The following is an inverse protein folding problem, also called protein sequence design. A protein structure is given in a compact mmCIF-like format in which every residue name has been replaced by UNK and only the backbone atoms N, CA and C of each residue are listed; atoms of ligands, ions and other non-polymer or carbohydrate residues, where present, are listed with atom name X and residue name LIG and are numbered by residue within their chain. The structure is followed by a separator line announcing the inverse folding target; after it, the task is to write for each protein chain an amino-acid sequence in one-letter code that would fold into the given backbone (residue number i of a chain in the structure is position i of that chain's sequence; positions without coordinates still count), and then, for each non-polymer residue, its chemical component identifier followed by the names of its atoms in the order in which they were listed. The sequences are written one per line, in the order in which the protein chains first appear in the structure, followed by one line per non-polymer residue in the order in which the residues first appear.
data_IF_304557054226
#
_entry.id   IF_304557054226
#
_cell.length_a   1.000
_cell.length_b   1.000
_cell.length_c   1.000
_cell.angle_alpha   90.00
_cell.angle_beta   90.00
_cell.angle_gamma   90.00
#
_symmetry.space_group_name_H-M   'P 1'
#
loop_
_entity.id
_entity.type
_entity.pdbx_description
1 polymer ?
2 non-polymer ?
3 water ?
#
# COMPACT_ATOMS: atom_id res chain seq x y z
N UNK A 1 18.26 -12.31 14.29
CA UNK A 1 18.02 -12.69 15.72
C UNK A 1 17.22 -11.58 16.40
N UNK A 2 16.26 -11.99 17.23
CA UNK A 2 15.32 -11.07 17.84
C UNK A 2 15.51 -11.11 19.35
N UNK A 3 15.95 -10.01 19.94
CA UNK A 3 16.10 -9.93 21.39
C UNK A 3 14.75 -9.91 22.12
N UNK A 4 14.80 -10.18 23.42
CA UNK A 4 13.60 -10.16 24.26
C UNK A 4 12.97 -8.80 24.29
N UNK A 5 11.64 -8.77 24.32
CA UNK A 5 10.93 -7.56 24.63
C UNK A 5 11.18 -7.21 26.08
N UNK A 6 11.22 -5.90 26.40
CA UNK A 6 11.27 -5.51 27.80
C UNK A 6 9.93 -5.78 28.49
N UNK A 7 9.93 -5.75 29.82
CA UNK A 7 8.70 -5.75 30.60
C UNK A 7 7.80 -4.63 30.10
N UNK A 8 6.51 -4.93 29.91
CA UNK A 8 5.52 -3.93 29.51
C UNK A 8 4.24 -4.16 30.30
N UNK A 9 3.57 -3.07 30.68
CA UNK A 9 2.28 -3.14 31.36
C UNK A 9 1.21 -2.68 30.38
N UNK A 10 0.29 -3.57 30.04
CA UNK A 10 -0.80 -3.25 29.12
C UNK A 10 -1.96 -4.17 29.43
N UNK A 11 -3.17 -3.83 28.93
CA UNK A 11 -4.33 -4.65 29.24
C UNK A 11 -4.19 -6.06 28.68
N UNK A 12 -4.60 -7.02 29.50
CA UNK A 12 -4.54 -8.44 29.11
C UNK A 12 -5.52 -8.71 27.98
N UNK A 13 -5.06 -9.40 26.92
CA UNK A 13 -6.01 -9.84 25.90
C UNK A 13 -6.89 -10.91 26.52
N UNK A 14 -8.19 -10.85 26.25
CA UNK A 14 -9.12 -11.78 26.85
C UNK A 14 -9.70 -12.68 25.76
N UNK A 15 -9.46 -13.96 25.94
CA UNK A 15 -9.78 -14.98 24.95
C UNK A 15 -11.27 -15.02 24.62
N UNK A 16 -12.11 -14.76 25.62
CA UNK A 16 -13.55 -14.87 25.44
C UNK A 16 -14.20 -13.53 25.13
N UNK A 17 -13.38 -12.55 24.71
CA UNK A 17 -13.89 -11.30 24.12
C UNK A 17 -13.05 -10.86 22.91
N UNK A 18 -13.68 -10.88 21.72
CA UNK A 18 -13.09 -10.31 20.50
C UNK A 18 -12.79 -8.83 20.66
N UNK A 19 -11.78 -8.35 19.92
CA UNK A 19 -11.48 -6.92 19.83
C UNK A 19 -12.57 -6.21 19.02
N UNK A 20 -13.04 -6.88 17.97
CA UNK A 20 -14.05 -6.37 17.07
C UNK A 20 -14.98 -7.53 16.74
N UNK A 21 -16.28 -7.27 16.84
CA UNK A 21 -17.31 -8.25 16.49
C UNK A 21 -18.09 -7.85 15.24
N UNK A 22 -17.85 -6.64 14.75
CA UNK A 22 -18.60 -6.08 13.63
C UNK A 22 -17.92 -6.34 12.28
N UNK A 23 -16.68 -6.81 12.31
CA UNK A 23 -15.90 -7.00 11.09
C UNK A 23 -15.09 -8.29 11.14
N UNK A 24 -14.73 -8.77 9.95
CA UNK A 24 -13.78 -9.88 9.79
C UNK A 24 -12.38 -9.35 10.09
N UNK A 25 -11.69 -10.00 11.02
CA UNK A 25 -10.35 -9.53 11.42
C UNK A 25 -9.20 -10.49 11.05
N UNK A 26 -9.56 -11.61 10.41
CA UNK A 26 -8.58 -12.58 9.91
C UNK A 26 -9.12 -13.18 8.63
N UNK A 27 -8.27 -13.32 7.62
CA UNK A 27 -8.72 -13.92 6.39
C UNK A 27 -8.73 -15.45 6.51
N UNK A 28 -9.41 -16.15 5.59
CA UNK A 28 -9.38 -17.63 5.67
C UNK A 28 -8.01 -18.30 5.46
N UNK A 29 -6.99 -17.55 5.05
CA UNK A 29 -5.63 -18.08 5.02
C UNK A 29 -4.82 -17.54 6.21
N UNK A 30 -5.52 -17.07 7.22
CA UNK A 30 -4.93 -16.70 8.51
C UNK A 30 -4.02 -15.49 8.45
N UNK A 31 -4.40 -14.54 7.60
CA UNK A 31 -3.74 -13.23 7.57
C UNK A 31 -4.60 -12.24 8.36
N UNK A 32 -3.99 -11.49 9.28
CA UNK A 32 -4.76 -10.44 9.95
C UNK A 32 -5.32 -9.40 8.98
N UNK A 33 -6.54 -8.96 9.24
CA UNK A 33 -7.10 -7.78 8.59
C UNK A 33 -7.03 -6.65 9.62
N UNK A 34 -6.33 -5.57 9.27
CA UNK A 34 -5.92 -4.58 10.25
C UNK A 34 -6.99 -3.50 10.39
N UNK A 35 -7.65 -3.52 11.57
CA UNK A 35 -8.63 -2.52 11.97
C UNK A 35 -8.22 -1.94 13.31
N UNK A 36 -8.67 -0.71 13.58
CA UNK A 36 -8.46 -0.14 14.90
C UNK A 36 -9.11 -1.01 15.96
N UNK A 37 -8.35 -1.25 17.04
CA UNK A 37 -8.82 -2.09 18.12
C UNK A 37 -8.25 -3.50 18.07
N UNK A 38 -7.66 -3.91 16.94
CA UNK A 38 -7.10 -5.25 16.81
C UNK A 38 -5.63 -5.33 17.25
N UNK A 39 -4.96 -4.18 17.33
CA UNK A 39 -3.53 -4.19 17.67
C UNK A 39 -3.17 -3.27 18.81
N UNK A 40 -2.17 -3.69 19.59
CA UNK A 40 -1.55 -2.87 20.59
C UNK A 40 -0.31 -2.27 19.96
N UNK A 41 -0.36 -0.97 19.67
CA UNK A 41 0.74 -0.33 18.93
C UNK A 41 2.04 -0.28 19.73
N UNK A 42 1.92 -0.33 21.06
CA UNK A 42 3.10 -0.29 21.90
C UNK A 42 3.93 -1.57 21.75
N UNK A 43 3.23 -2.71 21.70
CA UNK A 43 3.92 -3.99 21.49
C UNK A 43 4.56 -4.01 20.09
N UNK A 44 3.80 -3.58 19.08
CA UNK A 44 4.32 -3.62 17.72
C UNK A 44 5.49 -2.64 17.54
N UNK A 45 5.37 -1.45 18.11
CA UNK A 45 6.49 -0.53 17.97
C UNK A 45 7.77 -1.09 18.57
N UNK A 46 7.64 -1.76 19.72
CA UNK A 46 8.78 -2.40 20.38
C UNK A 46 9.39 -3.44 19.44
N UNK A 47 8.54 -4.32 18.91
CA UNK A 47 9.04 -5.40 18.07
C UNK A 47 9.79 -4.84 16.88
N UNK A 48 9.23 -3.83 16.22
CA UNK A 48 9.85 -3.33 15.00
C UNK A 48 11.04 -2.40 15.27
N UNK A 49 11.00 -1.67 16.37
CA UNK A 49 12.17 -0.85 16.72
C UNK A 49 13.35 -1.76 17.10
N UNK A 50 13.08 -2.87 17.77
CA UNK A 50 14.17 -3.78 18.15
C UNK A 50 14.89 -4.40 16.95
N UNK A 51 14.22 -4.38 15.80
CA UNK A 51 14.83 -4.83 14.53
C UNK A 51 15.43 -3.68 13.73
N UNK A 52 15.38 -2.47 14.27
CA UNK A 52 15.81 -1.25 13.58
C UNK A 52 15.25 -1.18 12.15
N UNK A 53 13.93 -1.29 12.08
CA UNK A 53 13.20 -1.35 10.82
C UNK A 53 13.26 -0.04 10.04
N UNK A 54 13.57 -0.16 8.74
CA UNK A 54 13.52 0.98 7.83
C UNK A 54 12.40 0.75 6.80
N UNK A 55 11.54 1.76 6.66
CA UNK A 55 10.43 1.67 5.72
C UNK A 55 10.64 2.64 4.56
N UNK A 56 10.60 2.13 3.33
CA UNK A 56 10.63 2.99 2.17
C UNK A 56 9.21 3.26 1.72
N UNK A 57 8.95 4.51 1.33
CA UNK A 57 7.64 4.88 0.82
C UNK A 57 7.85 5.44 -0.58
N UNK A 58 7.25 4.79 -1.58
CA UNK A 58 7.33 5.25 -2.95
C UNK A 58 6.07 6.00 -3.35
N UNK A 59 6.26 7.08 -4.10
CA UNK A 59 5.14 7.89 -4.55
C UNK A 59 5.50 8.52 -5.89
N UNK A 60 4.57 8.43 -6.83
CA UNK A 60 4.73 9.02 -8.15
C UNK A 60 3.97 10.33 -8.25
N UNK A 61 4.66 11.38 -8.70
CA UNK A 61 4.07 12.70 -8.84
C UNK A 61 4.46 13.24 -10.21
N UNK A 62 3.56 13.04 -11.16
CA UNK A 62 3.82 13.31 -12.58
C UNK A 62 2.92 14.42 -13.04
N UNK A 63 3.45 15.27 -13.91
CA UNK A 63 2.70 16.41 -14.47
C UNK A 63 2.04 17.21 -13.33
N UNK A 64 0.74 17.46 -13.44
CA UNK A 64 0.02 18.32 -12.49
C UNK A 64 0.03 17.78 -11.06
N UNK A 65 0.28 16.48 -10.92
CA UNK A 65 0.18 15.82 -9.62
C UNK A 65 1.29 16.21 -8.66
N UNK A 66 2.32 16.90 -9.14
CA UNK A 66 3.35 17.41 -8.25
C UNK A 66 2.75 18.36 -7.20
N UNK A 67 1.63 18.99 -7.53
CA UNK A 67 0.97 19.93 -6.60
C UNK A 67 0.50 19.26 -5.31
N UNK A 68 0.35 17.93 -5.35
CA UNK A 68 -0.13 17.15 -4.20
C UNK A 68 0.97 16.78 -3.21
N UNK A 69 2.22 16.97 -3.59
CA UNK A 69 3.33 16.47 -2.77
C UNK A 69 3.42 17.16 -1.42
N UNK A 70 3.17 18.47 -1.38
CA UNK A 70 3.37 19.21 -0.14
C UNK A 70 2.50 18.66 0.99
N UNK A 71 1.21 18.53 0.73
CA UNK A 71 0.32 18.02 1.77
C UNK A 71 0.59 16.55 2.04
N UNK A 72 0.91 15.80 0.99
CA UNK A 72 1.18 14.39 1.15
C UNK A 72 2.34 14.19 2.12
N UNK A 73 3.44 14.90 1.87
CA UNK A 73 4.65 14.71 2.65
C UNK A 73 4.53 15.30 4.04
N UNK A 74 3.89 16.47 4.17
CA UNK A 74 3.78 17.11 5.49
C UNK A 74 2.90 16.28 6.41
N UNK A 75 1.84 15.70 5.86
CA UNK A 75 0.99 14.86 6.68
C UNK A 75 1.63 13.49 6.93
N UNK A 76 2.44 13.00 6.00
CA UNK A 76 3.17 11.76 6.26
C UNK A 76 4.11 11.97 7.45
N UNK A 77 4.70 13.15 7.53
CA UNK A 77 5.56 13.45 8.65
C UNK A 77 4.83 13.40 9.98
N UNK A 78 3.56 13.76 9.97
CA UNK A 78 2.79 13.75 11.21
C UNK A 78 2.31 12.35 11.58
N UNK A 79 2.17 11.46 10.60
CA UNK A 79 1.36 10.26 10.85
C UNK A 79 1.94 8.93 10.40
N UNK A 80 2.94 8.95 9.52
CA UNK A 80 3.46 7.73 8.90
C UNK A 80 4.74 7.23 9.56
N UNK A 81 4.63 6.09 10.23
CA UNK A 81 5.79 5.43 10.83
C UNK A 81 6.62 6.35 11.72
N UNK A 82 5.97 7.27 12.43
CA UNK A 82 6.72 8.16 13.31
C UNK A 82 7.47 7.38 14.38
N UNK A 83 8.76 7.68 14.52
CA UNK A 83 9.64 6.99 15.46
C UNK A 83 10.53 5.94 14.81
N UNK A 84 10.19 5.58 13.58
CA UNK A 84 10.91 4.59 12.82
C UNK A 84 11.71 5.26 11.72
N UNK A 85 12.64 4.54 11.10
CA UNK A 85 13.43 5.08 10.00
C UNK A 85 12.59 5.02 8.74
N UNK A 86 12.53 6.13 8.02
CA UNK A 86 11.71 6.24 6.81
C UNK A 86 12.53 6.88 5.70
N UNK A 87 12.40 6.28 4.51
CA UNK A 87 13.04 6.83 3.32
C UNK A 87 11.96 7.05 2.28
N UNK A 88 11.67 8.30 1.95
CA UNK A 88 10.73 8.59 0.87
C UNK A 88 11.46 8.55 -0.46
N UNK A 89 10.83 7.94 -1.46
CA UNK A 89 11.32 7.94 -2.82
C UNK A 89 10.25 8.60 -3.68
N UNK A 90 10.52 9.82 -4.12
CA UNK A 90 9.57 10.58 -4.90
C UNK A 90 9.97 10.49 -6.36
N UNK A 91 9.16 9.79 -7.15
CA UNK A 91 9.39 9.65 -8.58
C UNK A 91 8.63 10.72 -9.33
N UNK A 92 9.35 11.54 -10.10
CA UNK A 92 8.72 12.68 -10.73
C UNK A 92 9.38 13.08 -12.03
N UNK A 93 8.60 13.73 -12.89
CA UNK A 93 9.12 14.34 -14.13
C UNK A 93 9.57 15.80 -13.89
N UNK A 94 9.37 16.32 -12.69
CA UNK A 94 9.70 17.71 -12.37
C UNK A 94 10.44 17.81 -11.02
N UNK A 95 11.70 17.39 -10.99
CA UNK A 95 12.44 17.43 -9.71
C UNK A 95 12.41 18.79 -9.03
N UNK A 96 12.39 19.87 -9.82
CA UNK A 96 12.42 21.22 -9.25
C UNK A 96 11.11 21.62 -8.59
N UNK A 97 10.04 20.89 -8.90
CA UNK A 97 8.72 21.19 -8.38
C UNK A 97 8.46 20.46 -7.07
N UNK A 98 9.38 19.61 -6.64
CA UNK A 98 9.22 18.91 -5.37
C UNK A 98 9.39 19.94 -4.24
N UNK A 99 8.38 20.05 -3.35
CA UNK A 99 8.44 21.07 -2.29
C UNK A 99 9.51 20.73 -1.26
N UNK A 100 10.08 21.76 -0.62
CA UNK A 100 11.08 21.51 0.42
C UNK A 100 10.37 21.30 1.75
N UNK A 101 10.25 20.04 2.12
CA UNK A 101 9.46 19.64 3.28
C UNK A 101 10.43 19.29 4.41
N UNK A 102 10.15 19.83 5.59
CA UNK A 102 10.99 19.58 6.75
C UNK A 102 10.70 18.21 7.35
N UNK A 103 11.76 17.41 7.53
CA UNK A 103 11.60 16.04 8.00
C UNK A 103 12.07 15.86 9.44
N UNK A 104 11.40 14.97 10.15
CA UNK A 104 11.82 14.54 11.49
C UNK A 104 13.12 13.76 11.41
N UNK A 105 13.77 13.58 12.56
CA UNK A 105 15.05 12.88 12.59
C UNK A 105 14.88 11.43 12.12
N UNK A 106 15.89 10.90 11.42
CA UNK A 106 15.86 9.51 10.99
C UNK A 106 15.04 9.27 9.73
N UNK A 107 14.70 10.35 9.03
CA UNK A 107 13.85 10.28 7.85
C UNK A 107 14.54 11.03 6.74
N UNK A 108 14.47 10.46 5.54
CA UNK A 108 15.14 11.05 4.39
C UNK A 108 14.28 10.99 3.15
N UNK A 109 14.58 11.85 2.18
CA UNK A 109 13.83 11.89 0.95
C UNK A 109 14.79 11.93 -0.24
N UNK A 110 14.49 11.11 -1.23
CA UNK A 110 15.24 11.09 -2.48
C UNK A 110 14.31 11.41 -3.61
N UNK A 111 14.77 12.29 -4.52
CA UNK A 111 13.99 12.65 -5.70
C UNK A 111 14.55 11.87 -6.87
N UNK A 112 13.71 11.06 -7.49
CA UNK A 112 14.13 10.18 -8.59
C UNK A 112 13.41 10.62 -9.84
N UNK A 113 14.17 11.10 -10.83
CA UNK A 113 13.60 11.60 -12.05
C UNK A 113 13.24 10.46 -12.97
N UNK A 114 12.05 10.58 -13.56
CA UNK A 114 11.56 9.63 -14.55
C UNK A 114 11.06 10.41 -15.77
N UNK A 115 11.13 9.84 -16.98
CA UNK A 115 12.00 8.73 -17.38
C UNK A 115 12.23 8.90 -18.88
N UNK A 116 11.14 9.16 -19.59
CA UNK A 116 11.07 9.35 -21.04
C UNK A 116 9.61 9.14 -21.44
N UNK A 117 9.34 8.04 -22.13
CA UNK A 117 7.99 7.51 -22.39
C UNK A 117 6.96 8.49 -22.95
N UNK A 118 6.82 8.50 -24.27
CA UNK A 118 5.85 9.38 -24.94
C UNK A 118 4.66 8.62 -25.52
N UNK A 119 4.34 7.47 -24.90
CA UNK A 119 3.19 6.65 -25.29
C UNK A 119 2.48 6.10 -24.06
N UNK A 120 1.15 6.24 -24.02
CA UNK A 120 0.34 5.93 -22.84
C UNK A 120 0.53 4.50 -22.29
N UNK A 121 0.95 3.59 -23.16
CA UNK A 121 1.21 2.19 -22.78
C UNK A 121 2.32 2.08 -21.73
N UNK A 122 3.42 2.79 -21.98
CA UNK A 122 4.57 2.81 -21.06
C UNK A 122 4.27 3.58 -19.79
N UNK A 123 3.42 4.62 -19.90
CA UNK A 123 2.95 5.37 -18.73
C UNK A 123 2.15 4.46 -17.79
N UNK A 124 1.26 3.64 -18.35
CA UNK A 124 0.45 2.71 -17.56
C UNK A 124 1.32 1.72 -16.79
N UNK A 125 2.41 1.29 -17.43
CA UNK A 125 3.32 0.29 -16.88
C UNK A 125 4.44 0.90 -16.05
N UNK A 126 4.53 2.23 -16.06
CA UNK A 126 5.67 2.93 -15.46
C UNK A 126 5.91 2.53 -14.01
N UNK A 127 4.87 2.57 -13.18
CA UNK A 127 5.09 2.35 -11.76
C UNK A 127 5.60 0.94 -11.46
N UNK A 128 4.90 -0.06 -11.99
CA UNK A 128 5.31 -1.44 -11.76
C UNK A 128 6.72 -1.69 -12.29
N UNK A 129 7.00 -1.16 -13.48
CA UNK A 129 8.33 -1.25 -14.07
C UNK A 129 9.41 -0.56 -13.21
N UNK A 130 9.08 0.64 -12.72
CA UNK A 130 10.06 1.41 -11.93
C UNK A 130 10.47 0.72 -10.62
N UNK A 131 9.49 0.14 -9.94
CA UNK A 131 9.73 -0.53 -8.66
C UNK A 131 10.49 -1.86 -8.80
N UNK A 132 10.28 -2.53 -9.94
CA UNK A 132 10.83 -3.88 -10.16
C UNK A 132 12.07 -3.93 -11.04
N UNK A 133 12.15 -3.05 -12.03
CA UNK A 133 13.19 -3.12 -13.07
C UNK A 133 14.36 -2.14 -12.90
N UNK A 134 14.14 -1.04 -12.18
CA UNK A 134 15.15 0.02 -12.12
C UNK A 134 15.68 0.33 -10.72
N UNK A 135 14.84 0.13 -9.71
CA UNK A 135 15.18 0.51 -8.34
C UNK A 135 15.51 -0.70 -7.48
N UNK A 136 15.62 -1.85 -8.14
CA UNK A 136 15.74 -3.15 -7.47
C UNK A 136 16.88 -3.22 -6.44
N UNK A 137 18.10 -2.97 -6.90
CA UNK A 137 19.28 -3.02 -6.05
C UNK A 137 19.26 -1.95 -4.96
N UNK A 138 18.78 -0.76 -5.31
CA UNK A 138 18.78 0.36 -4.36
C UNK A 138 17.88 0.05 -3.17
N UNK A 139 16.65 -0.38 -3.45
CA UNK A 139 15.69 -0.70 -2.39
C UNK A 139 16.19 -1.81 -1.46
N UNK A 140 16.77 -2.86 -2.03
CA UNK A 140 17.28 -3.97 -1.23
C UNK A 140 18.39 -3.50 -0.28
N UNK A 141 19.16 -2.52 -0.72
CA UNK A 141 20.27 -2.02 0.09
C UNK A 141 19.83 -1.03 1.16
N UNK A 142 18.72 -0.34 0.95
CA UNK A 142 18.38 0.84 1.76
C UNK A 142 17.22 0.68 2.73
N UNK A 143 16.28 -0.23 2.44
CA UNK A 143 15.09 -0.36 3.30
C UNK A 143 14.72 -1.82 3.51
N UNK A 144 13.91 -2.08 4.54
CA UNK A 144 13.44 -3.43 4.85
C UNK A 144 12.08 -3.73 4.20
N UNK A 145 11.22 -2.71 4.21
CA UNK A 145 9.87 -2.79 3.68
C UNK A 145 9.64 -1.65 2.71
N UNK A 146 8.80 -1.91 1.71
CA UNK A 146 8.41 -0.89 0.76
C UNK A 146 6.91 -0.73 0.79
N UNK A 147 6.46 0.51 0.77
CA UNK A 147 5.03 0.85 0.76
C UNK A 147 4.81 1.74 -0.45
N UNK A 148 3.83 1.37 -1.29
CA UNK A 148 3.59 2.05 -2.55
C UNK A 148 2.22 2.68 -2.50
N UNK A 149 2.19 4.02 -2.58
CA UNK A 149 0.94 4.77 -2.44
C UNK A 149 0.79 5.83 -3.51
N UNK A 150 -0.45 6.29 -3.67
CA UNK A 150 -0.79 7.41 -4.55
C UNK A 150 -0.52 8.74 -3.87
N UNK A 151 -0.23 9.77 -4.65
CA UNK A 151 0.13 11.08 -4.12
C UNK A 151 -1.06 11.99 -3.78
N UNK A 152 -2.20 11.79 -4.44
CA UNK A 152 -3.34 12.69 -4.30
C UNK A 152 -4.13 12.35 -3.05
N UNK A 153 -3.41 12.33 -1.94
CA UNK A 153 -3.87 11.79 -0.68
C UNK A 153 -3.28 12.59 0.47
N UNK A 154 -3.87 12.43 1.65
CA UNK A 154 -3.31 13.01 2.87
C UNK A 154 -3.45 12.02 4.02
N UNK A 155 -2.49 12.04 4.95
CA UNK A 155 -2.63 11.25 6.17
C UNK A 155 -3.38 12.09 7.17
N UNK A 156 -4.34 11.47 7.85
CA UNK A 156 -5.13 12.13 8.90
C UNK A 156 -4.94 11.50 10.25
N UNK A 157 -4.43 10.27 10.26
CA UNK A 157 -4.29 9.55 11.51
C UNK A 157 -3.19 8.53 11.34
N UNK A 158 -2.92 7.82 12.43
CA UNK A 158 -1.81 6.88 12.52
C UNK A 158 -1.76 5.86 11.38
N UNK A 159 -0.62 5.79 10.70
CA UNK A 159 -0.34 4.67 9.79
C UNK A 159 1.05 4.21 10.17
N UNK A 160 1.13 3.02 10.79
CA UNK A 160 2.38 2.60 11.45
C UNK A 160 2.72 1.14 11.20
N UNK A 161 3.56 0.60 12.08
CA UNK A 161 4.18 -0.69 11.77
C UNK A 161 3.19 -1.84 11.80
N UNK A 162 1.98 -1.58 12.29
CA UNK A 162 0.94 -2.60 12.22
C UNK A 162 0.72 -3.09 10.80
N UNK A 163 1.07 -2.27 9.80
CA UNK A 163 0.84 -2.72 8.40
C UNK A 163 1.95 -3.60 7.87
N UNK A 164 3.10 -3.66 8.53
CA UNK A 164 4.26 -4.33 7.94
C UNK A 164 4.20 -5.84 8.07
N UNK A 165 4.62 -6.50 7.01
CA UNK A 165 4.44 -7.93 6.81
C UNK A 165 5.08 -8.23 5.46
N UNK A 166 5.36 -9.51 5.17
CA UNK A 166 5.94 -9.78 3.85
C UNK A 166 5.14 -9.22 2.66
N UNK A 167 3.82 -9.31 2.70
CA UNK A 167 3.04 -8.82 1.56
C UNK A 167 1.65 -8.35 1.98
N UNK A 168 1.29 -7.08 1.68
CA UNK A 168 -0.05 -6.63 2.02
C UNK A 168 -0.74 -5.92 0.87
N UNK A 169 -2.07 -6.05 0.87
CA UNK A 169 -2.92 -5.20 0.04
C UNK A 169 -3.95 -4.53 0.94
N UNK A 170 -4.72 -3.61 0.34
CA UNK A 170 -5.66 -2.78 1.08
C UNK A 170 -7.04 -2.93 0.47
N UNK A 171 -8.02 -3.19 1.33
CA UNK A 171 -9.41 -3.26 0.87
C UNK A 171 -9.87 -1.94 0.27
N UNK A 172 -10.31 -1.99 -0.99
CA UNK A 172 -10.78 -0.80 -1.69
C UNK A 172 -12.02 -0.25 -0.96
N UNK A 173 -12.04 1.07 -0.70
CA UNK A 173 -13.13 1.64 0.09
C UNK A 173 -14.50 1.54 -0.57
N UNK A 174 -14.53 1.40 -1.89
CA UNK A 174 -15.80 1.35 -2.61
C UNK A 174 -16.47 0.00 -2.60
N UNK A 175 -15.74 -1.05 -2.24
CA UNK A 175 -16.21 -2.41 -2.49
C UNK A 175 -16.08 -3.41 -1.34
N UNK A 176 -15.72 -2.95 -0.15
CA UNK A 176 -15.47 -3.88 0.96
C UNK A 176 -16.73 -4.67 1.33
N UNK A 177 -17.90 -4.09 1.10
CA UNK A 177 -19.15 -4.79 1.39
C UNK A 177 -19.75 -5.51 0.19
N UNK A 178 -19.05 -5.50 -0.94
CA UNK A 178 -19.56 -6.12 -2.17
C UNK A 178 -19.31 -7.62 -2.28
N UNK A 179 -20.21 -8.31 -2.98
CA UNK A 179 -20.02 -9.71 -3.33
C UNK A 179 -19.08 -9.78 -4.53
N UNK A 180 -18.34 -10.89 -4.64
CA UNK A 180 -17.26 -10.99 -5.63
C UNK A 180 -17.73 -10.81 -7.08
N UNK A 181 -18.95 -11.23 -7.39
CA UNK A 181 -19.45 -11.11 -8.75
C UNK A 181 -19.56 -9.65 -9.19
N UNK A 182 -19.65 -8.75 -8.20
CA UNK A 182 -19.78 -7.31 -8.43
C UNK A 182 -18.44 -6.60 -8.50
N UNK A 183 -17.37 -7.27 -8.08
CA UNK A 183 -16.05 -6.66 -8.14
C UNK A 183 -15.70 -6.28 -9.58
N UNK A 184 -15.07 -5.12 -9.76
CA UNK A 184 -14.64 -4.72 -11.09
C UNK A 184 -13.29 -5.33 -11.47
N UNK A 185 -13.13 -6.63 -11.25
CA UNK A 185 -11.98 -7.37 -11.79
C UNK A 185 -12.00 -7.29 -13.31
N UNK A 186 -10.86 -7.51 -13.94
CA UNK A 186 -10.85 -7.76 -15.39
C UNK A 186 -11.58 -9.06 -15.70
N UNK A 187 -12.57 -9.01 -16.60
CA UNK A 187 -13.44 -10.16 -16.86
C UNK A 187 -13.25 -10.80 -18.23
N UNK A 188 -12.35 -10.25 -19.04
CA UNK A 188 -12.10 -10.79 -20.38
C UNK A 188 -10.98 -11.81 -20.30
N UNK A 189 -11.27 -13.08 -20.67
CA UNK A 189 -10.28 -14.16 -20.62
C UNK A 189 -9.02 -13.91 -21.45
N UNK A 190 -9.08 -12.95 -22.38
CA UNK A 190 -7.92 -12.59 -23.20
C UNK A 190 -6.83 -11.82 -22.44
N UNK A 191 -7.19 -11.30 -21.26
CA UNK A 191 -6.25 -10.54 -20.43
C UNK A 191 -5.59 -11.42 -19.36
N UNK A 192 -4.31 -11.19 -19.13
CA UNK A 192 -3.61 -11.84 -18.04
C UNK A 192 -4.23 -11.57 -16.68
N UNK A 193 -4.96 -10.46 -16.56
CA UNK A 193 -5.56 -10.08 -15.28
C UNK A 193 -6.93 -10.72 -15.04
N UNK A 194 -7.39 -11.51 -16.01
CA UNK A 194 -8.70 -12.16 -15.94
C UNK A 194 -8.95 -12.90 -14.63
N UNK A 195 -10.10 -12.62 -14.01
CA UNK A 195 -10.60 -13.39 -12.88
C UNK A 195 -12.08 -13.71 -13.14
N UNK A 196 -12.43 -15.01 -13.17
CA UNK A 196 -13.83 -15.45 -13.33
C UNK A 196 -14.73 -14.98 -12.21
N UNK A 197 -16.04 -14.96 -12.46
CA UNK A 197 -17.03 -14.47 -11.51
C UNK A 197 -17.15 -15.27 -10.22
N UNK A 198 -16.65 -16.51 -10.23
CA UNK A 198 -16.68 -17.38 -9.06
C UNK A 198 -15.36 -17.42 -8.28
N UNK A 199 -14.44 -16.54 -8.64
CA UNK A 199 -13.18 -16.41 -7.91
C UNK A 199 -13.01 -15.03 -7.32
N UNK A 200 -12.15 -14.93 -6.31
CA UNK A 200 -11.82 -13.64 -5.71
C UNK A 200 -12.10 -13.64 -4.22
N UNK A 201 -11.16 -13.08 -3.45
CA UNK A 201 -11.38 -12.92 -2.01
C UNK A 201 -11.90 -11.52 -1.74
N UNK A 202 -11.14 -10.54 -2.22
CA UNK A 202 -11.39 -9.13 -1.94
C UNK A 202 -11.08 -8.31 -3.18
N UNK A 203 -11.56 -7.06 -3.21
CA UNK A 203 -11.10 -6.13 -4.24
C UNK A 203 -10.11 -5.17 -3.58
N UNK A 204 -8.85 -5.27 -3.99
CA UNK A 204 -7.79 -4.45 -3.41
C UNK A 204 -7.57 -3.20 -4.26
N UNK A 205 -7.23 -2.09 -3.59
CA UNK A 205 -6.99 -0.85 -4.35
C UNK A 205 -5.51 -0.66 -4.70
N UNK A 206 -5.28 -0.21 -5.93
CA UNK A 206 -3.91 0.01 -6.40
C UNK A 206 -3.18 1.12 -5.67
N UNK A 207 -3.92 1.92 -4.90
CA UNK A 207 -3.36 3.09 -4.23
C UNK A 207 -2.57 2.84 -2.95
N UNK A 208 -2.51 1.59 -2.48
CA UNK A 208 -1.81 1.30 -1.22
C UNK A 208 -1.54 -0.19 -1.12
N UNK A 209 -0.31 -0.58 -1.45
CA UNK A 209 0.15 -1.95 -1.25
C UNK A 209 1.60 -1.94 -0.80
N UNK A 210 2.13 -3.08 -0.37
CA UNK A 210 3.50 -3.09 0.06
C UNK A 210 3.90 -4.42 0.63
N UNK A 211 5.01 -4.43 1.35
CA UNK A 211 5.53 -5.67 1.91
C UNK A 211 7.03 -5.58 2.07
N UNK A 212 7.68 -6.72 2.23
CA UNK A 212 9.14 -6.70 2.24
C UNK A 212 9.65 -6.31 0.86
N UNK A 213 10.88 -5.79 0.78
CA UNK A 213 11.39 -5.41 -0.52
C UNK A 213 11.30 -6.60 -1.50
N UNK A 214 11.72 -7.78 -1.06
CA UNK A 214 11.67 -8.95 -1.93
C UNK A 214 10.27 -9.24 -2.47
N UNK A 215 9.27 -9.17 -1.59
CA UNK A 215 7.91 -9.52 -2.04
C UNK A 215 7.31 -8.44 -2.92
N UNK A 216 7.65 -7.19 -2.66
CA UNK A 216 7.15 -6.12 -3.50
C UNK A 216 7.80 -6.18 -4.87
N UNK A 217 9.08 -6.54 -4.92
CA UNK A 217 9.74 -6.69 -6.22
C UNK A 217 9.12 -7.86 -7.01
N UNK A 218 8.81 -8.95 -6.32
CA UNK A 218 8.14 -10.06 -6.99
C UNK A 218 6.78 -9.66 -7.55
N UNK A 219 6.02 -8.91 -6.76
CA UNK A 219 4.69 -8.48 -7.18
C UNK A 219 4.77 -7.54 -8.36
N UNK A 220 5.65 -6.54 -8.26
CA UNK A 220 5.72 -5.54 -9.32
C UNK A 220 6.31 -6.13 -10.60
N UNK A 221 7.26 -7.04 -10.48
CA UNK A 221 7.80 -7.76 -11.63
C UNK A 221 6.70 -8.56 -12.33
N UNK A 222 5.93 -9.31 -11.56
CA UNK A 222 4.89 -10.14 -12.15
C UNK A 222 3.84 -9.28 -12.82
N UNK A 223 3.45 -8.18 -12.17
CA UNK A 223 2.43 -7.29 -12.77
C UNK A 223 2.96 -6.63 -14.05
N UNK A 224 4.22 -6.21 -14.03
CA UNK A 224 4.82 -5.60 -15.21
C UNK A 224 4.86 -6.59 -16.36
N UNK A 225 5.29 -7.82 -16.09
CA UNK A 225 5.34 -8.85 -17.13
C UNK A 225 3.95 -9.14 -17.70
N UNK A 226 2.94 -9.23 -16.83
CA UNK A 226 1.59 -9.50 -17.26
C UNK A 226 1.03 -8.34 -18.12
N UNK A 227 1.39 -7.11 -17.75
CA UNK A 227 0.97 -5.95 -18.51
C UNK A 227 1.62 -5.90 -19.89
N UNK A 228 2.88 -6.33 -19.96
CA UNK A 228 3.57 -6.41 -21.25
C UNK A 228 2.93 -7.43 -22.17
N UNK A 229 2.53 -8.57 -21.61
CA UNK A 229 1.82 -9.58 -22.39
C UNK A 229 0.51 -9.01 -22.92
N UNK A 230 -0.27 -8.37 -22.06
CA UNK A 230 -1.52 -7.74 -22.50
C UNK A 230 -1.29 -6.73 -23.62
N UNK A 231 -0.26 -5.90 -23.49
CA UNK A 231 0.04 -4.92 -24.53
C UNK A 231 0.32 -5.58 -25.86
N UNK A 232 1.14 -6.63 -25.84
CA UNK A 232 1.45 -7.40 -27.06
C UNK A 232 0.19 -8.04 -27.66
N UNK A 233 -0.78 -8.36 -26.82
CA UNK A 233 -2.04 -8.95 -27.25
C UNK A 233 -3.14 -7.92 -27.52
N UNK A 234 -2.75 -6.65 -27.54
CA UNK A 234 -3.65 -5.54 -27.85
C UNK A 234 -4.83 -5.38 -26.90
N UNK A 235 -4.57 -5.56 -25.60
CA UNK A 235 -5.62 -5.42 -24.60
C UNK A 235 -5.09 -4.64 -23.39
N UNK A 236 -5.95 -3.79 -22.83
CA UNK A 236 -5.62 -3.04 -21.63
C UNK A 236 -6.67 -3.37 -20.57
N UNK A 237 -6.20 -3.87 -19.43
CA UNK A 237 -7.08 -4.26 -18.33
C UNK A 237 -7.94 -3.09 -17.88
N UNK A 238 -9.17 -3.40 -17.48
CA UNK A 238 -10.19 -2.40 -17.19
C UNK A 238 -9.72 -1.34 -16.18
N UNK A 239 -8.98 -1.77 -15.16
CA UNK A 239 -8.43 -0.82 -14.19
C UNK A 239 -6.90 -0.85 -14.12
N UNK A 240 -6.26 -1.16 -15.26
CA UNK A 240 -4.83 -0.93 -15.42
C UNK A 240 -4.03 -1.72 -14.40
N UNK A 241 -3.02 -1.13 -13.74
CA UNK A 241 -2.24 -1.98 -12.84
C UNK A 241 -3.00 -2.49 -11.62
N UNK A 242 -4.12 -1.85 -11.31
CA UNK A 242 -4.96 -2.34 -10.22
C UNK A 242 -5.59 -3.68 -10.55
N UNK A 243 -5.94 -3.88 -11.83
CA UNK A 243 -6.49 -5.15 -12.24
C UNK A 243 -5.47 -6.28 -12.08
N UNK A 244 -4.23 -5.98 -12.45
CA UNK A 244 -3.13 -6.92 -12.31
C UNK A 244 -2.75 -7.16 -10.85
N UNK A 245 -2.74 -6.10 -10.06
CA UNK A 245 -2.50 -6.27 -8.61
C UNK A 245 -3.52 -7.24 -8.02
N UNK A 246 -4.79 -7.09 -8.41
CA UNK A 246 -5.84 -8.00 -7.94
C UNK A 246 -5.62 -9.43 -8.36
N UNK A 247 -5.16 -9.63 -9.59
CA UNK A 247 -4.89 -10.98 -10.06
C UNK A 247 -3.75 -11.57 -9.24
N UNK A 248 -2.69 -10.78 -9.03
CA UNK A 248 -1.55 -11.27 -8.26
C UNK A 248 -1.92 -11.67 -6.85
N UNK A 249 -2.71 -10.83 -6.18
CA UNK A 249 -3.08 -11.09 -4.79
C UNK A 249 -4.12 -12.18 -4.60
N UNK A 250 -4.84 -12.52 -5.68
CA UNK A 250 -5.69 -13.71 -5.67
C UNK A 250 -4.82 -14.97 -5.64
N UNK A 251 -3.76 -14.98 -6.44
CA UNK A 251 -2.92 -16.16 -6.62
C UNK A 251 -1.75 -16.24 -5.63
N UNK A 252 -1.42 -15.11 -4.99
CA UNK A 252 -0.37 -15.03 -3.97
C UNK A 252 -0.99 -14.29 -2.80
N UNK A 253 -1.47 -15.03 -1.81
CA UNK A 253 -2.29 -14.41 -0.77
C UNK A 253 -1.45 -13.46 0.06
N UNK A 254 -1.97 -12.25 0.34
CA UNK A 254 -1.23 -11.34 1.21
C UNK A 254 -1.20 -11.84 2.66
N UNK A 255 -0.11 -11.51 3.35
CA UNK A 255 0.08 -11.97 4.72
C UNK A 255 -0.53 -11.00 5.74
N UNK A 256 -0.89 -9.78 5.32
CA UNK A 256 -1.86 -8.93 6.04
C UNK A 256 -2.73 -8.25 5.02
N UNK A 257 -3.94 -7.90 5.44
CA UNK A 257 -4.83 -7.09 4.60
C UNK A 257 -5.20 -5.84 5.39
N UNK A 258 -5.04 -4.65 4.79
CA UNK A 258 -5.41 -3.43 5.50
C UNK A 258 -6.89 -3.12 5.29
N UNK A 259 -7.57 -2.70 6.35
CA UNK A 259 -8.97 -2.31 6.23
C UNK A 259 -9.08 -0.96 5.51
N UNK A 260 -10.30 -0.58 5.11
CA UNK A 260 -10.41 0.71 4.42
C UNK A 260 -10.12 1.94 5.29
N UNK A 261 -9.81 1.76 6.57
CA UNK A 261 -9.26 2.86 7.36
C UNK A 261 -8.05 3.44 6.65
N UNK A 262 -7.36 2.57 5.92
CA UNK A 262 -6.05 2.91 5.33
C UNK A 262 -6.16 3.50 3.93
N UNK A 263 -7.36 3.48 3.34
CA UNK A 263 -7.56 4.09 2.04
C UNK A 263 -9.04 4.48 1.91
N UNK A 264 -9.32 5.76 2.12
CA UNK A 264 -10.71 6.20 2.21
C UNK A 264 -10.94 7.45 1.39
N UNK A 265 -12.19 7.68 0.97
CA UNK A 265 -12.57 8.94 0.35
C UNK A 265 -13.82 9.41 1.06
N UNK A 266 -13.66 10.42 1.93
CA UNK A 266 -14.77 10.89 2.75
C UNK A 266 -15.82 11.63 1.94
N UNK A 267 -15.40 12.33 0.90
CA UNK A 267 -16.34 13.10 0.09
C UNK A 267 -17.31 12.13 -0.58
N UNK A 268 -16.77 11.01 -1.05
CA UNK A 268 -17.56 10.05 -1.80
C UNK A 268 -18.33 9.08 -0.92
N UNK A 269 -17.80 8.75 0.25
CA UNK A 269 -18.28 7.60 1.03
C UNK A 269 -18.62 7.91 2.50
N UNK A 270 -18.37 9.14 2.92
CA UNK A 270 -18.73 9.55 4.27
C UNK A 270 -17.85 8.99 5.37
N UNK A 271 -18.45 8.66 6.51
CA UNK A 271 -17.69 8.11 7.63
C UNK A 271 -18.53 7.05 8.33
N UNK A 272 -18.54 5.84 7.76
CA UNK A 272 -19.33 4.72 8.34
C UNK A 272 -18.92 4.37 9.76
N UNK A 273 -19.88 3.79 10.50
CA UNK A 273 -19.63 3.38 11.88
C UNK A 273 -18.51 2.36 11.97
N UNK A 274 -18.34 1.56 10.92
CA UNK A 274 -17.33 0.50 10.96
C UNK A 274 -15.90 1.05 10.92
N UNK A 275 -15.74 2.33 10.55
CA UNK A 275 -14.43 2.98 10.53
C UNK A 275 -14.26 3.85 11.76
N UNK A 276 -13.42 3.41 12.69
CA UNK A 276 -13.19 4.17 13.92
C UNK A 276 -12.19 5.30 13.67
N UNK A 277 -11.41 5.14 12.61
CA UNK A 277 -10.41 6.12 12.23
C UNK A 277 -10.38 6.20 10.70
N UNK A 278 -10.15 7.41 10.19
CA UNK A 278 -9.86 7.60 8.77
C UNK A 278 -8.39 8.02 8.70
N UNK A 279 -7.54 7.09 8.26
CA UNK A 279 -6.10 7.28 8.39
C UNK A 279 -5.42 7.97 7.21
N UNK A 280 -5.86 7.62 6.00
CA UNK A 280 -5.17 8.02 4.77
C UNK A 280 -6.30 8.19 3.76
N UNK A 281 -6.50 9.43 3.30
CA UNK A 281 -7.73 9.81 2.59
C UNK A 281 -7.47 10.58 1.32
N UNK A 282 -8.38 10.42 0.37
CA UNK A 282 -8.33 11.16 -0.88
C UNK A 282 -8.47 12.66 -0.66
N UNK A 283 -7.70 13.44 -1.40
CA UNK A 283 -7.85 14.89 -1.34
C UNK A 283 -9.01 15.26 -2.27
N UNK A 284 -10.05 15.96 -1.74
CA UNK A 284 -11.25 16.33 -2.50
C UNK A 284 -10.94 17.04 -3.82
X LIG B 1 -10.82 6.43 -7.26
X LIG B 1 -13.78 4.08 -6.99
X LIG B 1 -10.98 7.94 -7.45
X LIG B 1 -10.89 8.25 -8.85
X LIG B 1 -12.33 8.38 -6.92
X LIG B 1 -12.45 9.81 -7.06
X LIG B 1 -12.47 8.00 -5.46
X LIG B 1 -11.45 8.66 -4.69
X LIG B 1 -12.32 6.49 -5.31
X LIG B 1 -11.04 6.07 -5.87
X LIG B 1 -12.38 6.08 -3.85
X LIG B 1 -13.82 0.04 -9.77
X LIG B 1 -19.92 1.36 -6.66
X LIG B 1 -19.45 2.61 -5.92
X LIG B 1 -17.93 2.54 -5.76
X LIG B 1 -17.32 3.95 -5.75
X LIG B 1 -15.78 3.88 -5.69
X LIG B 1 -15.17 3.73 -7.08
X LIG B 1 -13.06 3.71 -8.16
X LIG B 1 -12.99 2.25 -8.25
X LIG B 1 -12.34 1.88 -9.45
X LIG B 1 -12.45 0.37 -9.53
X LIG B 1 -10.88 2.32 -9.40
X LIG B 1 -10.17 1.74 -8.27
X LIG B 1 -10.84 3.85 -9.29
X LIG B 1 -9.49 4.29 -9.13
X LIG B 1 -11.65 4.31 -8.08
X LIG B 1 -11.77 5.76 -8.08
#
# INVERSE_FOLDING_TARGET
FMVSLPRMVYPQPKVLTPCRKDVLVVTPWLAPIVWEGTFNIDILNEQFRLQNTTIGLTVFAIKKYVAFLKLFLETAEKHFMVGHRVHYYVFTDQPAAVPRVTLGTGRQLSVLEVRAYKRWQDVSMRRMEMISDFCERRFLSEVDYLVCVDVDMEFRDHVGVEILTPLFGTLHPGFYGSSREAFTYERRPQSQAYIPKDEGDFYYMGAFFGGSVQEVQRLTRACHQAMMVDQANGIEAVWHDESHLNKYLLRHKPTKVLSPEYLWDQQLLGWPAVLRKLRFTAVPKNHQAVRNPE
BHE C1 O1 C2 O2 C3 O3 C4 O4 C5 O5 C6 O6 C6B C5B C4B C3B C2B C1B C1A O5A C5A C6A C4A O4A C3A O3A C2A O2A
#
